data_IF_392071576018
#
_entry.id   IF_392071576018
#
_cell.length_a   1.000
_cell.length_b   1.000
_cell.length_c   1.000
_cell.angle_alpha   90.00
_cell.angle_beta   90.00
_cell.angle_gamma   90.00
#
_symmetry.space_group_name_H-M   'P 1'
#
loop_
_entity.id
_entity.type
_entity.pdbx_description
1 polymer ?
#
# COMPACT_ATOMS: atom_id res chain seq x y z
N UNK A 1 -0.73 -4.96 -0.68
CA UNK A 1 -0.49 -5.06 0.82
C UNK A 1 -0.16 -6.25 1.38
N UNK A 2 -0.22 -7.04 1.18
CA UNK A 2 0.05 -8.54 1.77
C UNK A 2 1.47 -8.52 1.70
N UNK A 3 2.41 -8.09 0.77
CA UNK A 3 4.16 -8.09 0.74
C UNK A 3 4.58 -6.90 1.73
N UNK A 4 3.53 -6.04 2.10
CA UNK A 4 4.34 -5.24 3.21
C UNK A 4 3.56 -5.53 4.35
N UNK A 5 2.73 -6.06 4.69
CA UNK A 5 2.37 -7.34 6.08
C UNK A 5 3.90 -8.41 6.03
N UNK A 6 4.18 -9.16 5.28
CA UNK A 6 4.66 -10.22 4.94
C UNK A 6 6.64 -9.54 5.33
N UNK A 7 6.60 -8.43 4.64
CA UNK A 7 8.29 -8.04 5.05
C UNK A 7 8.46 -6.95 6.38
N UNK A 8 7.70 -6.27 6.58
CA UNK A 8 7.27 -5.99 8.24
C UNK A 8 7.49 -7.19 9.14
N UNK A 9 6.69 -8.14 8.80
CA UNK A 9 6.58 -9.22 9.66
C UNK A 9 8.06 -10.34 10.10
N UNK A 10 8.85 -10.35 8.80
CA UNK A 10 10.04 -10.56 8.23
C UNK A 10 11.17 -9.55 8.79
N UNK A 11 10.93 -8.35 8.80
CA UNK A 11 11.95 -7.71 9.53
C UNK A 11 11.39 -7.51 11.29
N UNK A 12 10.57 -7.92 11.73
CA UNK A 12 10.24 -7.77 13.19
C UNK A 12 10.77 -8.99 13.67
N UNK A 13 11.04 -10.84 13.17
CA UNK A 13 11.02 -11.90 13.35
C UNK A 13 13.12 -11.90 13.50
N UNK A 14 13.42 -10.91 12.51
CA UNK A 14 14.74 -10.88 12.38
C UNK A 14 15.26 -9.89 13.32
N UNK A 15 14.33 -9.34 14.13
CA UNK A 15 14.89 -8.77 15.16
C UNK A 15 14.55 -9.45 16.42
N UNK A 16 14.44 -10.56 16.11
CA UNK A 16 13.70 -11.53 17.66
C UNK A 16 12.14 -11.79 17.79
N UNK A 17 11.29 -11.15 17.43
CA UNK A 17 9.80 -11.24 17.34
C UNK A 17 9.40 -12.91 17.11
N UNK A 18 8.42 -13.54 18.09
CA UNK A 18 7.66 -14.59 16.99
C UNK A 18 6.91 -14.27 16.09
N UNK A 19 6.82 -15.02 15.39
CA UNK A 19 6.03 -14.80 13.86
C UNK A 19 4.99 -14.34 13.86
N UNK A 20 3.91 -15.13 14.40
CA UNK A 20 2.37 -14.72 14.67
C UNK A 20 2.30 -13.48 15.07
N UNK A 21 3.25 -13.37 16.54
CA UNK A 21 3.10 -11.77 17.49
C UNK A 21 3.51 -10.82 15.65
N UNK A 22 4.74 -11.11 15.49
CA UNK A 22 5.28 -10.10 13.94
C UNK A 22 4.10 -9.83 13.05
N UNK A 23 3.74 -10.75 12.72
CA UNK A 23 2.63 -10.85 11.45
C UNK A 23 1.23 -9.69 12.14
N UNK A 24 0.70 -10.19 13.53
CA UNK A 24 -0.41 -9.10 14.00
C UNK A 24 0.13 -7.66 14.39
N UNK A 25 0.78 -7.89 14.96
CA UNK A 25 1.71 -5.88 15.20
C UNK A 25 1.93 -5.34 13.34
N UNK A 26 2.44 -6.27 12.28
CA UNK A 26 2.30 -5.53 11.15
C UNK A 26 0.98 -5.06 10.63
N UNK A 27 0.36 -6.49 10.72
CA UNK A 27 -0.97 -5.87 10.10
C UNK A 27 -1.89 -4.40 10.90
N UNK A 28 -2.13 -4.46 12.38
CA UNK A 28 -2.14 -3.41 13.04
C UNK A 28 -1.72 -1.98 13.14
N UNK A 29 -0.21 -1.90 12.85
CA UNK A 29 0.46 -1.06 12.36
C UNK A 29 -0.09 -0.70 11.35
N UNK A 30 -0.15 -1.48 10.18
CA UNK A 30 -0.82 -0.48 8.96
C UNK A 30 -2.44 -0.22 9.19
N UNK A 31 -2.94 -1.25 9.85
CA UNK A 31 -4.50 -0.28 9.98
C UNK A 31 -4.37 0.85 10.73
N UNK A 32 -3.61 0.63 11.59
CA UNK A 32 -3.86 2.31 12.65
C UNK A 32 -3.37 2.99 11.59
N UNK A 33 -2.30 3.04 10.86
CA UNK A 33 -1.54 4.23 9.75
C UNK A 33 -3.32 4.62 8.91
N UNK A 34 -3.81 3.42 8.06
CA UNK A 34 -4.42 3.54 7.46
C UNK A 34 -5.95 4.84 8.22
N UNK A 35 -6.16 4.27 9.54
CA UNK A 35 -7.42 4.40 9.93
C UNK A 35 -6.80 6.22 10.56
N UNK A 36 -5.23 6.76 10.71
CA UNK A 36 -4.87 8.11 10.95
C UNK A 36 -5.10 8.99 9.87
N UNK A 37 -4.96 8.33 8.34
CA UNK A 37 -5.43 9.29 7.49
C UNK A 37 -6.44 9.70 7.06
N UNK A 38 -7.70 8.36 7.28
CA UNK A 38 -9.00 8.03 6.93
C UNK A 38 -9.63 9.76 8.38
N UNK A 39 -9.30 9.28 9.40
CA UNK A 39 -10.02 10.50 10.24
C UNK A 39 -9.75 11.30 11.04
N UNK A 40 -8.31 11.54 10.22
CA UNK A 40 -7.67 12.87 10.64
C UNK A 40 -7.90 13.85 9.24
N UNK A 41 -8.22 13.71 8.23
CA UNK A 41 -7.77 14.11 7.18
C UNK A 41 -6.42 14.99 6.90
N UNK A 42 -5.44 14.56 7.54
CA UNK A 42 -4.44 15.21 7.30
C UNK A 42 -3.89 14.60 6.28
N UNK A 43 -2.60 15.60 5.52
CA UNK A 43 -2.20 15.39 4.59
C UNK A 43 -1.07 13.91 5.01
N UNK A 44 -0.98 13.10 4.26
CA UNK A 44 0.21 11.85 5.03
C UNK A 44 1.44 12.18 5.69
N UNK A 45 2.00 13.05 4.65
CA UNK A 45 3.54 13.41 4.91
C UNK A 45 3.46 14.19 6.46
N UNK A 46 2.54 15.18 6.70
CA UNK A 46 2.40 15.84 8.33
C UNK A 46 1.98 14.66 9.32
N UNK A 47 1.06 13.66 8.94
CA UNK A 47 1.17 12.45 10.16
C UNK A 47 2.65 11.79 10.04
N UNK A 48 3.27 11.75 8.94
CA UNK A 48 4.75 10.68 8.96
C UNK A 48 5.85 11.67 9.69
N UNK A 49 5.70 13.20 9.91
CA UNK A 49 6.39 14.15 10.78
C UNK A 49 5.93 13.69 12.14
N UNK A 50 4.76 13.56 12.56
CA UNK A 50 4.13 13.38 13.36
C UNK A 50 4.38 12.22 14.43
N UNK A 51 4.68 11.30 14.00
CA UNK A 51 5.55 9.76 14.83
C UNK A 51 6.91 9.70 14.05
N UNK A 52 7.96 10.44 14.14
CA UNK A 52 9.21 10.86 13.93
C UNK A 52 9.95 11.93 14.86
N UNK A 53 10.25 11.29 15.66
CA UNK A 53 10.77 12.17 16.84
C UNK A 53 12.55 12.83 16.42
N UNK A 54 13.23 13.52 16.53
CA UNK A 54 14.60 13.78 16.35
C UNK A 54 15.52 12.68 16.66
N UNK A 55 16.14 12.18 15.86
CA UNK A 55 17.10 11.08 16.41
C UNK A 55 16.40 10.26 17.07
N UNK A 56 14.98 9.04 16.60
CA UNK A 56 14.06 8.50 16.75
C UNK A 56 14.33 7.36 16.23
N UNK A 57 14.21 5.94 16.56
CA UNK A 57 14.29 4.78 15.72
C UNK A 57 13.55 5.15 14.40
N UNK A 58 12.05 5.61 14.40
CA UNK A 58 11.56 5.55 13.42
C UNK A 58 12.32 6.92 12.01
N UNK A 59 12.94 7.54 12.05
CA UNK A 59 13.80 8.46 11.01
C UNK A 59 14.91 7.27 10.20
N UNK A 60 15.44 6.56 11.29
CA UNK A 60 16.38 5.66 10.97
C UNK A 60 15.73 5.02 9.67
N UNK A 61 14.79 3.95 10.50
CA UNK A 61 13.87 2.93 9.64
C UNK A 61 12.89 3.51 8.20
N UNK A 62 12.88 5.03 8.50
CA UNK A 62 12.60 5.92 7.17
C UNK A 62 13.40 5.97 6.19
N UNK A 63 15.01 6.18 6.74
CA UNK A 63 15.65 6.39 5.77
C UNK A 63 16.16 5.30 5.18
N UNK A 64 15.86 4.42 5.43
CA UNK A 64 16.80 2.84 4.74
C UNK A 64 14.91 2.75 3.47
N UNK A 65 14.04 2.70 3.78
CA UNK A 65 12.69 2.94 3.14
C UNK A 65 12.81 3.81 1.85
N UNK A 66 13.07 5.32 2.07
CA UNK A 66 13.74 5.82 1.46
C UNK A 66 15.06 5.66 0.05
N UNK A 67 15.75 5.53 1.14
CA UNK A 67 16.94 4.70 0.06
C UNK A 67 16.87 3.36 -0.71
N UNK A 68 15.57 2.26 -0.17
CA UNK A 68 15.11 1.41 -1.41
C UNK A 68 14.09 1.66 -1.81
N UNK A 69 14.19 3.25 -1.84
CA UNK A 69 12.84 3.77 -3.30
C UNK A 69 11.37 2.84 -2.92
N UNK A 70 11.52 2.87 -1.93
CA UNK A 70 9.73 2.40 -1.56
C UNK A 70 8.56 3.14 -2.09
N UNK A 71 8.23 4.18 -1.95
CA UNK A 71 7.33 5.21 -2.57
C UNK A 71 7.48 5.33 -4.17
N UNK A 72 8.73 5.14 -4.83
CA UNK A 72 8.97 5.03 -6.31
C UNK A 72 7.90 4.08 -6.85
N UNK A 73 8.53 2.63 -6.02
CA UNK A 73 8.16 1.25 -6.74
C UNK A 73 6.47 1.24 -6.04
N UNK A 74 5.92 2.13 -5.24
CA UNK A 74 4.58 2.28 -4.97
C UNK A 74 3.37 2.82 -6.07
N UNK A 75 4.28 3.60 -6.41
CA UNK A 75 3.34 4.35 -7.64
C UNK A 75 3.46 3.63 -8.88
N UNK A 76 5.12 3.02 -9.25
CA UNK A 76 5.19 2.27 -10.40
C UNK A 76 4.63 1.25 -10.91
N UNK A 77 4.21 0.74 -8.91
CA UNK A 77 2.93 -0.97 -9.06
C UNK A 77 1.50 -0.36 -9.33
N UNK A 78 1.23 0.75 -8.78
CA UNK A 78 -0.25 1.29 -9.27
C UNK A 78 -0.60 1.70 -10.87
N UNK A 79 0.34 2.30 -11.55
CA UNK A 79 0.62 2.71 -13.02
C UNK A 79 0.64 1.54 -13.57
N UNK A 80 1.63 0.55 -13.23
CA UNK A 80 1.43 -0.98 -14.24
C UNK A 80 0.32 -1.35 -13.85
N UNK A 81 -0.01 -1.67 -13.00
CA UNK A 81 -1.76 -2.27 -12.80
C UNK A 81 -2.85 -1.62 -13.49
N UNK A 82 -2.78 -0.39 -13.63
CA UNK A 82 -3.75 0.49 -14.05
C UNK A 82 -3.42 0.27 -15.87
N UNK A 83 -2.13 0.52 -16.46
CA UNK A 83 -1.82 -0.20 -17.63
C UNK A 83 -1.93 -0.72 -18.22
N UNK A 84 -2.32 -2.47 -17.36
CA UNK A 84 -2.30 -3.30 -17.78
C UNK A 84 -4.31 -3.73 -17.85
N UNK A 85 -4.86 -3.12 -16.60
CA UNK A 85 -5.72 -3.05 -17.00
C UNK A 85 -7.14 -2.52 -18.13
N UNK A 86 -6.29 -1.36 -19.13
CA UNK A 86 -6.56 -0.77 -20.11
C UNK A 86 -6.25 -2.05 -21.17
N UNK A 87 -5.25 -2.29 -21.01
CA UNK A 87 -5.23 -3.44 -22.37
C UNK A 87 -5.98 -4.72 -22.32
N UNK A 88 -6.67 -5.38 -20.98
CA UNK A 88 -7.42 -6.47 -21.20
C UNK A 88 -8.93 -5.90 -20.94
N UNK A 89 -9.59 -4.52 -20.24
CA UNK A 89 -10.17 -4.22 -20.54
C UNK A 89 -11.24 -3.90 -22.35
N UNK A 90 -9.91 -3.79 -22.42
CA UNK A 90 -10.18 -3.20 -24.01
C UNK A 90 -10.22 -4.80 -24.84
N UNK A 91 -9.52 -5.73 -24.62
CA UNK A 91 -10.06 -7.27 -24.76
C UNK A 91 -11.38 -7.87 -24.66
N UNK A 92 -11.90 -7.51 -23.88
CA UNK A 92 -13.19 -8.28 -22.39
C UNK A 92 -14.67 -8.19 -23.09
N UNK A 93 -14.80 -6.79 -24.02
CA UNK A 93 -15.95 -6.46 -24.68
C UNK A 93 -16.07 -6.15 -25.71
N UNK A 94 -16.37 -7.26 -27.03
CA UNK A 94 -16.99 -6.46 -28.19
C UNK A 94 -18.12 -5.63 -27.65
N UNK A 95 -17.93 -4.49 -28.20
CA UNK A 95 -19.04 -3.17 -28.25
C UNK A 95 -19.85 -3.72 -29.02
N UNK A 96 -21.07 -4.98 -28.59
CA UNK A 96 -22.01 -5.51 -29.90
C UNK A 96 -23.42 -5.98 -29.28
N UNK A 97 -23.80 -5.26 -28.89
CA UNK A 97 -25.42 -5.69 -29.26
C UNK A 97 -26.40 -5.28 -28.29
N UNK A 98 -26.52 -3.61 -27.49
CA UNK A 98 -26.62 -2.86 -27.75
C UNK A 98 -27.78 -1.90 -27.98
N UNK A 99 -28.42 -2.41 -29.49
CA UNK A 99 -29.13 -2.19 -30.46
C UNK A 99 -29.79 -3.41 -31.21
N UNK A 100 -30.46 -4.03 -31.08
CA UNK A 100 -31.51 -4.91 -31.72
C UNK A 100 -32.57 -5.13 -30.54
N UNK A 101 -33.71 -4.37 -30.75
CA UNK A 101 -35.28 -5.07 -30.61
C UNK A 101 -36.02 -4.36 -29.26
N UNK A 102 -36.53 -2.99 -29.08
CA UNK A 102 -37.56 -2.76 -28.62
C UNK A 102 -38.53 -2.53 -29.60
N UNK A 103 -39.01 -3.68 -30.20
CA UNK A 103 -39.98 -3.54 -31.28
C UNK A 103 -40.33 -4.95 -30.70
N UNK A 104 -41.10 -5.08 -29.92
CA UNK A 104 -42.38 -6.54 -29.79
C UNK A 104 -43.35 -5.82 -28.65
#
# INVERSE_FOLDING_TARGET
MFSVIEGLADGGVKMGLPRDLSIKLSAYSLLGAAKMVLETGKHPAVLKEEVQSPAGSTIYGMHELEKGGLKAHLVSAVEAAALRSKTTGDQVLPRQSMYRNTEL
#
